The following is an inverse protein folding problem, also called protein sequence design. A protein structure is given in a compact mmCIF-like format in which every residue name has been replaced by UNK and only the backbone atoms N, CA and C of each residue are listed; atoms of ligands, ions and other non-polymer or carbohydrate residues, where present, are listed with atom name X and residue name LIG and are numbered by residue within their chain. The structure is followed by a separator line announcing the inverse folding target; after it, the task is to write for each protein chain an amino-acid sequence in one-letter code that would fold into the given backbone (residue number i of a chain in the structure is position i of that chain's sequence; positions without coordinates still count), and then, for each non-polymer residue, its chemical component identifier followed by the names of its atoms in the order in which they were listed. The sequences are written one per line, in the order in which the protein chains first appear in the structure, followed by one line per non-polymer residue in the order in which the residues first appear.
data_IF_318786757085
#
_entry.id   IF_318786757085
#
_cell.length_a   1.000
_cell.length_b   1.000
_cell.length_c   1.000
_cell.angle_alpha   90.00
_cell.angle_beta   90.00
_cell.angle_gamma   90.00
#
_symmetry.space_group_name_H-M   'P 1'
#
loop_
_entity.id
_entity.type
_entity.pdbx_description
1 polymer ?
#
# COMPACT_ATOMS: atom_id res chain seq x y z
N UNK A 1 -30.13 -34.58 8.73
CA UNK A 1 -31.38 -33.32 8.34
C UNK A 1 -30.95 -32.41 9.25
N UNK A 2 -29.57 -31.80 9.17
CA UNK A 2 -29.14 -30.54 8.83
C UNK A 2 -30.49 -29.54 8.39
N UNK A 3 -29.82 -28.17 9.09
CA UNK A 3 -29.99 -26.69 9.10
C UNK A 3 -28.90 -25.98 9.52
N UNK A 4 -27.79 -25.84 8.78
CA UNK A 4 -26.97 -25.09 8.92
C UNK A 4 -27.61 -23.39 9.02
N UNK A 5 -27.24 -22.96 10.17
CA UNK A 5 -27.46 -21.55 10.38
C UNK A 5 -25.71 -20.81 10.70
N UNK A 6 -25.40 -20.75 9.70
CA UNK A 6 -23.64 -20.02 9.61
C UNK A 6 -24.35 -18.44 10.18
N UNK A 7 -22.99 -18.84 11.54
CA UNK A 7 -23.22 -17.33 11.99
C UNK A 7 -22.11 -16.93 11.64
N UNK A 8 -22.33 -15.52 10.76
CA UNK A 8 -21.84 -14.67 10.24
C UNK A 8 -20.98 -13.65 11.19
N UNK A 9 -19.86 -13.50 11.31
CA UNK A 9 -18.92 -12.79 12.06
C UNK A 9 -19.49 -11.48 11.82
N UNK A 10 -19.63 -10.98 13.44
CA UNK A 10 -19.78 -9.29 13.56
C UNK A 10 -19.00 -8.45 12.80
N UNK A 11 -19.28 -8.40 11.58
CA UNK A 11 -19.07 -6.61 11.13
C UNK A 11 -19.84 -5.72 11.09
N UNK A 12 -19.39 -4.89 11.78
CA UNK A 12 -19.44 -3.14 11.88
C UNK A 12 -18.25 -2.63 13.50
N UNK A 13 -17.48 -2.48 12.87
CA UNK A 13 -16.53 -1.34 13.09
C UNK A 13 -17.20 -0.19 12.79
N UNK A 14 -17.66 0.88 13.40
CA UNK A 14 -18.90 1.73 12.95
C UNK A 14 -18.10 2.55 11.90
N UNK A 15 -18.96 2.55 10.99
CA UNK A 15 -18.89 3.65 9.76
C UNK A 15 -18.13 4.74 10.59
N UNK A 16 -17.24 5.31 10.75
CA UNK A 16 -16.79 6.47 11.40
C UNK A 16 -16.32 7.67 10.31
N UNK A 17 -17.39 8.15 9.97
CA UNK A 17 -17.54 9.24 8.64
C UNK A 17 -16.04 10.20 9.00
N UNK A 18 -14.87 9.88 8.66
CA UNK A 18 -13.55 10.45 8.24
C UNK A 18 -13.25 10.63 7.08
N UNK A 19 -14.27 12.33 7.12
CA UNK A 19 -14.00 13.08 6.47
C UNK A 19 -12.28 13.23 6.46
N UNK A 20 -11.79 13.08 5.35
CA UNK A 20 -10.44 13.08 4.54
C UNK A 20 -9.41 14.36 5.37
N UNK A 21 -7.94 13.80 5.86
CA UNK A 21 -7.56 14.53 6.55
C UNK A 21 -7.44 16.38 6.08
N UNK A 22 -7.12 16.52 4.71
CA UNK A 22 -6.53 17.34 4.04
C UNK A 22 -8.07 18.34 3.94
N UNK A 23 -9.18 17.81 4.20
CA UNK A 23 -10.24 18.52 3.91
C UNK A 23 -10.75 18.58 5.32
N UNK A 24 -10.46 18.35 6.58
CA UNK A 24 -10.08 19.31 7.30
C UNK A 24 -9.36 20.44 8.35
N UNK A 25 -8.00 20.68 6.94
CA UNK A 25 -7.47 21.63 7.23
C UNK A 25 -8.11 22.83 6.43
N UNK A 26 -8.89 22.81 5.78
CA UNK A 26 -9.71 23.54 4.70
C UNK A 26 -11.33 23.64 4.74
N UNK A 27 -11.84 23.52 5.46
CA UNK A 27 -13.46 23.34 5.71
C UNK A 27 -13.85 25.31 5.39
N UNK A 28 -14.08 25.37 4.62
CA UNK A 28 -14.04 26.58 3.76
C UNK A 28 -15.56 27.03 4.04
N UNK A 29 -16.08 28.27 4.47
CA UNK A 29 -17.70 28.27 5.01
C UNK A 29 -18.60 27.69 4.02
N UNK A 30 -18.12 27.78 2.40
CA UNK A 30 -19.23 27.14 1.94
C UNK A 30 -19.68 25.76 1.17
N UNK A 31 -18.94 25.00 2.36
CA UNK A 31 -19.11 23.69 2.45
C UNK A 31 -17.99 22.69 1.17
N UNK A 32 -16.97 23.35 1.00
CA UNK A 32 -15.90 23.36 -0.26
C UNK A 32 -14.66 22.66 0.49
N UNK A 33 -14.50 21.72 0.15
CA UNK A 33 -13.30 20.70 1.01
C UNK A 33 -12.24 20.51 -0.04
N UNK A 34 -10.83 20.23 0.43
CA UNK A 34 -9.65 19.98 -0.28
C UNK A 34 -9.95 19.71 -1.46
N UNK A 35 -10.32 18.33 -1.40
CA UNK A 35 -10.32 17.21 -2.52
C UNK A 35 -11.44 17.65 -3.37
N UNK A 36 -12.69 18.25 -2.95
CA UNK A 36 -13.65 19.90 -4.24
C UNK A 36 -12.70 20.26 -5.00
N UNK A 37 -11.84 20.95 -4.35
CA UNK A 37 -11.19 22.00 -4.64
C UNK A 37 -9.93 21.32 -5.35
N UNK A 38 -9.15 20.48 -5.46
CA UNK A 38 -8.34 19.58 -6.49
C UNK A 38 -9.44 19.28 -7.55
N UNK A 39 -10.51 18.94 -7.46
CA UNK A 39 -11.41 18.37 -8.82
C UNK A 39 -11.70 19.89 -9.51
N UNK A 40 -11.91 20.74 -8.73
CA UNK A 40 -12.67 22.03 -9.52
C UNK A 40 -11.38 22.59 -10.22
N UNK A 41 -10.16 22.82 -9.42
CA UNK A 41 -8.52 22.62 -10.53
C UNK A 41 -8.52 21.94 -11.40
N UNK A 42 -8.88 20.46 -11.49
CA UNK A 42 -8.46 19.85 -12.68
C UNK A 42 -9.62 20.33 -13.65
N UNK A 43 -10.83 20.65 -13.80
CA UNK A 43 -11.77 20.99 -14.41
C UNK A 43 -11.67 22.40 -15.08
N UNK A 44 -11.34 23.43 -14.06
CA UNK A 44 -11.16 24.76 -14.59
C UNK A 44 -9.49 24.59 -15.56
N UNK A 45 -8.99 24.34 -15.08
CA UNK A 45 -7.54 23.71 -15.97
C UNK A 45 -7.77 23.36 -17.62
N UNK A 46 -8.88 22.27 -17.31
CA UNK A 46 -9.01 21.62 -18.52
C UNK A 46 -10.08 22.71 -19.18
N UNK A 47 -11.04 23.31 -18.46
CA UNK A 47 -11.38 24.14 -19.19
C UNK A 47 -10.80 25.30 -19.74
N UNK A 48 -9.88 25.79 -19.17
CA UNK A 48 -8.57 26.80 -19.70
C UNK A 48 -8.31 26.44 -21.23
N UNK A 49 -7.43 25.15 -21.27
CA UNK A 49 -6.90 25.29 -22.46
C UNK A 49 -7.43 24.68 -23.44
N UNK A 50 -8.70 24.24 -22.82
CA UNK A 50 -9.82 23.98 -24.33
C UNK A 50 -10.12 25.16 -24.96
N UNK A 51 -10.60 26.49 -24.01
CA UNK A 51 -10.90 27.69 -24.18
C UNK A 51 -9.52 28.05 -25.50
N UNK A 52 -8.75 27.84 -24.99
CA UNK A 52 -7.71 28.79 -25.23
C UNK A 52 -6.84 28.01 -26.96
N UNK A 53 -7.00 27.04 -26.57
CA UNK A 53 -6.16 26.09 -27.84
C UNK A 53 -7.19 25.10 -28.56
N UNK A 54 -8.13 25.10 -28.34
CA UNK A 54 -9.56 24.32 -28.85
C UNK A 54 -9.48 22.77 -28.59
N UNK A 55 -10.54 21.64 -28.99
CA UNK A 55 -10.43 20.95 -29.25
C UNK A 55 -9.75 20.18 -30.35
N UNK A 56 -8.58 19.29 -29.48
CA UNK A 56 -7.78 18.70 -30.21
C UNK A 56 -8.81 18.22 -32.14
N UNK A 57 -8.00 18.46 -33.14
CA UNK A 57 -8.93 18.33 -33.99
C UNK A 57 -8.67 17.26 -35.06
N UNK A 58 -8.03 16.33 -34.78
CA UNK A 58 -7.94 14.79 -34.88
C UNK A 58 -8.70 14.25 -34.72
N UNK A 59 -9.29 13.46 -35.45
CA UNK A 59 -10.02 12.19 -35.23
C UNK A 59 -9.40 11.41 -34.50
N UNK A 60 -10.27 9.87 -32.92
CA UNK A 60 -9.72 9.28 -32.93
C UNK A 60 -8.33 8.51 -33.44
N UNK A 61 -7.22 8.31 -32.84
CA UNK A 61 -7.03 8.16 -31.80
C UNK A 61 -6.21 9.74 -30.91
N UNK A 62 -6.30 10.58 -31.65
CA UNK A 62 -5.56 12.09 -31.06
C UNK A 62 -5.98 12.84 -30.38
N UNK A 63 -6.97 12.81 -30.17
CA UNK A 63 -7.98 13.11 -28.99
C UNK A 63 -7.71 12.22 -28.00
N UNK A 64 -7.53 10.92 -27.70
CA UNK A 64 -7.72 9.96 -26.98
C UNK A 64 -7.02 10.41 -25.49
N UNK A 65 -6.10 10.78 -25.81
CA UNK A 65 -4.73 11.55 -24.54
C UNK A 65 -5.12 12.61 -23.95
N UNK A 66 -6.25 13.83 -24.20
CA UNK A 66 -6.63 14.92 -23.82
C UNK A 66 -7.91 13.97 -22.61
N UNK A 67 -8.82 13.46 -23.48
CA UNK A 67 -9.81 12.29 -22.60
C UNK A 67 -9.69 11.60 -21.79
N UNK A 68 -8.45 10.97 -22.09
CA UNK A 68 -7.90 10.23 -21.23
C UNK A 68 -7.45 10.77 -19.72
N UNK A 69 -6.85 11.57 -19.67
CA UNK A 69 -5.89 12.07 -19.37
C UNK A 69 -6.79 13.20 -17.89
N UNK A 70 -7.91 13.44 -18.76
CA UNK A 70 -9.38 14.00 -17.78
C UNK A 70 -9.32 13.05 -16.90
N UNK A 71 -10.00 11.71 -17.13
CA UNK A 71 -10.42 10.79 -15.90
C UNK A 71 -9.30 10.70 -15.37
N UNK A 72 -8.11 10.47 -15.79
CA UNK A 72 -6.54 10.05 -15.14
C UNK A 72 -6.20 11.28 -13.75
N UNK A 73 -6.61 12.30 -13.99
CA UNK A 73 -6.78 13.10 -12.90
C UNK A 73 -7.55 13.69 -11.95
N UNK A 74 -8.80 13.03 -12.58
CA UNK A 74 -9.96 13.03 -12.17
C UNK A 74 -9.82 11.76 -10.63
N UNK A 75 -9.59 10.85 -11.25
CA UNK A 75 -9.36 9.02 -10.43
C UNK A 75 -8.49 9.16 -9.68
N UNK A 76 -7.32 10.24 -10.39
CA UNK A 76 -6.27 10.28 -8.97
C UNK A 76 -6.53 10.85 -7.87
N UNK A 77 -6.90 12.02 -7.87
CA UNK A 77 -7.39 12.65 -6.71
C UNK A 77 -8.60 12.18 -5.93
N UNK A 78 -9.52 10.88 -6.52
CA UNK A 78 -10.32 10.21 -5.60
C UNK A 78 -9.56 8.94 -5.44
N UNK A 79 -8.79 8.68 -5.84
CA UNK A 79 -7.66 7.40 -5.38
C UNK A 79 -6.72 7.88 -4.36
N UNK A 80 -6.45 9.26 -4.13
CA UNK A 80 -5.61 10.01 -2.79
C UNK A 80 -6.52 9.87 -2.05
N UNK A 81 -8.10 9.81 -1.70
CA UNK A 81 -8.68 9.84 -0.70
C UNK A 81 -8.85 8.38 -0.18
N UNK A 82 -8.85 7.39 -1.24
CA UNK A 82 -8.71 5.46 -1.14
C UNK A 82 -7.54 5.41 -0.26
N UNK A 83 -6.60 5.73 -0.89
CA UNK A 83 -4.97 5.54 0.12
C UNK A 83 -5.45 6.02 1.57
N UNK A 84 -5.93 7.16 1.91
CA UNK A 84 -5.43 7.63 2.95
C UNK A 84 -6.26 6.71 3.89
N UNK A 85 -7.53 6.17 3.64
CA UNK A 85 -8.60 5.59 3.91
C UNK A 85 -7.76 3.94 4.79
N UNK A 86 -7.38 3.62 3.60
CA UNK A 86 -6.52 2.37 4.01
C UNK A 86 -5.36 2.48 4.78
N UNK A 87 -4.41 3.73 5.06
CA UNK A 87 -3.39 3.97 6.04
C UNK A 87 -4.21 3.95 7.23
N UNK A 88 -5.30 4.60 7.68
CA UNK A 88 -6.14 4.94 8.48
C UNK A 88 -7.14 3.53 8.93
N UNK A 89 -6.83 2.49 8.12
CA UNK A 89 -7.41 1.72 8.96
C UNK A 89 -6.60 0.35 9.45
N UNK A 90 -5.12 0.76 8.55
CA UNK A 90 -4.18 -0.18 9.08
C UNK A 90 -3.13 0.52 10.16
N UNK A 91 -3.97 1.63 10.73
CA UNK A 91 -3.57 2.06 12.00
C UNK A 91 -4.27 1.61 13.16
N UNK A 92 -5.52 1.59 12.38
CA UNK A 92 -6.88 1.41 13.82
C UNK A 92 -6.75 -0.07 14.07
N UNK A 93 -6.08 -1.03 12.92
CA UNK A 93 -6.16 -2.65 13.20
C UNK A 93 -4.67 -2.46 14.06
N UNK A 94 -3.47 -2.17 13.87
CA UNK A 94 -1.99 -2.08 14.58
C UNK A 94 -2.77 -1.48 15.99
N UNK A 95 -3.08 -0.47 16.62
CA UNK A 95 -3.24 -0.08 17.41
C UNK A 95 -4.59 -0.86 18.71
N UNK A 96 -5.51 -1.88 17.70
CA UNK A 96 -6.31 -2.67 18.70
C UNK A 96 -5.55 -4.28 19.05
N UNK A 97 -4.32 -4.03 17.29
CA UNK A 97 -3.21 -5.35 18.20
C UNK A 97 -2.41 -5.23 19.54
N UNK A 98 -2.10 -3.96 19.42
CA UNK A 98 -1.07 -3.63 20.72
C UNK A 98 -2.22 -3.79 21.72
N UNK A 99 -3.14 -3.78 22.07
CA UNK A 99 -4.21 -3.78 23.42
C UNK A 99 -4.77 -4.83 23.49
N UNK A 100 -4.51 -6.06 22.73
CA UNK A 100 -4.95 -7.30 22.89
C UNK A 100 -3.63 -8.41 23.00
N UNK A 101 -2.73 -7.74 22.62
CA UNK A 101 -1.27 -8.54 22.97
C UNK A 101 -0.99 -8.57 24.30
N UNK A 102 -1.60 -7.59 25.21
CA UNK A 102 -1.39 -7.60 26.84
C UNK A 102 -1.44 -8.77 27.22
N UNK A 103 -2.52 -9.87 27.24
CA UNK A 103 -2.96 -10.94 28.03
C UNK A 103 -2.67 -12.32 28.31
N UNK A 104 -1.51 -12.39 26.93
CA UNK A 104 -0.93 -13.67 26.59
C UNK A 104 0.26 -13.56 26.06
N UNK A 105 1.39 -12.41 26.82
CA UNK A 105 2.62 -12.48 26.27
C UNK A 105 3.48 -13.27 27.38
N UNK A 106 4.23 -14.34 26.63
CA UNK A 106 5.49 -14.97 27.28
C UNK A 106 7.00 -14.19 26.54
N UNK A 107 6.97 -13.27 26.54
CA UNK A 107 8.00 -12.31 25.79
C UNK A 107 7.93 -11.08 26.34
N UNK A 108 8.43 -10.14 27.43
CA UNK A 108 8.20 -9.12 27.73
C UNK A 108 9.47 -8.53 27.31
N UNK A 109 9.47 -8.31 26.01
CA UNK A 109 10.98 -7.41 25.87
C UNK A 109 10.66 -6.27 25.52
N UNK A 110 9.17 -5.80 24.26
CA UNK A 110 8.73 -4.37 24.37
C UNK A 110 7.33 -4.27 24.42
N UNK A 111 6.48 -3.80 25.43
CA UNK A 111 5.53 -3.16 25.50
C UNK A 111 5.21 -2.05 24.89
N UNK A 112 4.71 -2.26 23.42
CA UNK A 112 4.70 -1.30 22.42
C UNK A 112 2.72 -0.65 22.84
N UNK A 113 3.22 0.70 23.23
CA UNK A 113 1.64 1.57 23.95
C UNK A 113 1.21 1.61 22.53
N UNK A 114 -0.06 1.08 22.12
CA UNK A 114 -0.86 1.67 21.33
C UNK A 114 -1.79 2.90 20.91
N UNK A 115 -1.34 3.73 22.59
CA UNK A 115 -1.29 4.93 21.86
C UNK A 115 0.15 5.88 21.31
N UNK A 116 0.93 5.18 21.27
CA UNK A 116 2.51 5.38 20.91
C UNK A 116 2.11 5.25 19.88
N UNK A 117 1.71 3.84 19.23
CA UNK A 117 1.13 3.65 17.88
C UNK A 117 0.63 4.56 17.11
N UNK A 118 -0.59 5.19 17.82
CA UNK A 118 -1.70 5.91 16.98
C UNK A 118 -0.92 7.43 16.76
N UNK A 119 -0.53 8.11 17.85
CA UNK A 119 0.12 8.94 17.82
C UNK A 119 1.04 9.13 16.57
N UNK A 120 2.27 8.56 16.38
CA UNK A 120 3.49 7.92 15.83
C UNK A 120 2.66 8.10 14.18
N UNK A 121 1.89 7.60 14.16
CA UNK A 121 1.24 6.73 12.75
C UNK A 121 0.18 7.73 12.43
N UNK A 122 -0.44 8.49 12.92
CA UNK A 122 -1.48 9.66 12.73
C UNK A 122 -0.12 10.91 12.45
N UNK A 123 0.71 11.37 13.01
CA UNK A 123 1.56 12.17 13.16
C UNK A 123 2.46 12.21 11.48
N UNK A 124 2.34 10.73 10.87
CA UNK A 124 3.23 10.43 9.96
C UNK A 124 1.95 11.04 8.42
N UNK A 125 0.81 9.94 9.09
CA UNK A 125 -0.74 10.73 7.61
C UNK A 125 -0.45 12.03 8.09
N UNK A 126 -0.82 12.89 8.82
CA UNK A 126 -0.60 14.28 8.99
C UNK A 126 0.18 14.95 8.05
N UNK A 127 1.50 14.62 8.32
CA UNK A 127 2.56 14.79 7.20
C UNK A 127 2.33 14.87 6.07
N UNK A 128 2.17 13.56 5.68
CA UNK A 128 1.87 13.10 4.24
C UNK A 128 1.14 13.53 3.67
N UNK A 129 0.20 13.99 4.03
CA UNK A 129 -1.33 14.28 3.34
C UNK A 129 -1.62 15.76 3.44
N UNK A 130 -0.76 16.70 4.61
CA UNK A 130 -0.78 17.99 4.87
C UNK A 130 -0.79 18.32 3.63
N UNK A 131 -2.21 19.90 3.48
CA UNK A 131 -2.26 19.85 2.10
C UNK A 131 -1.23 20.65 0.87
N UNK A 132 -0.19 21.13 2.18
CA UNK A 132 0.82 22.02 1.46
C UNK A 132 1.49 21.39 0.89
N UNK A 133 2.10 20.02 1.47
CA UNK A 133 2.53 18.89 0.97
C UNK A 133 2.45 18.20 -0.31
N UNK A 134 0.87 18.05 -0.38
CA UNK A 134 0.03 17.56 -1.32
C UNK A 134 0.50 18.88 -2.69
N UNK A 135 0.16 19.70 -2.23
CA UNK A 135 -0.16 21.22 -3.69
C UNK A 135 1.59 20.82 -3.81
N UNK A 136 2.53 21.00 -2.91
CA UNK A 136 4.08 21.43 -2.99
C UNK A 136 4.63 19.96 -3.98
N UNK A 137 4.24 19.06 -3.78
CA UNK A 137 4.39 17.58 -4.51
C UNK A 137 3.64 18.03 -5.62
N UNK A 138 2.30 18.51 -5.95
CA UNK A 138 2.00 18.59 -6.91
C UNK A 138 3.48 19.72 -8.21
N UNK A 139 3.22 20.97 -7.61
CA UNK A 139 4.02 22.11 -8.38
C UNK A 139 5.35 20.94 -8.76
N UNK A 140 5.97 20.63 -7.84
CA UNK A 140 7.38 19.61 -8.07
C UNK A 140 7.25 18.54 -9.38
N UNK A 141 5.75 17.86 -9.33
CA UNK A 141 5.44 17.02 -10.43
C UNK A 141 5.28 17.58 -11.42
N UNK A 142 4.16 18.66 -11.68
CA UNK A 142 4.16 19.42 -12.38
C UNK A 142 5.13 19.86 -13.75
N UNK A 143 5.81 20.57 -12.82
CA UNK A 143 7.13 21.15 -13.60
C UNK A 143 8.18 20.26 -13.70
N UNK A 144 8.13 18.84 -13.24
CA UNK A 144 9.05 18.11 -13.90
C UNK A 144 8.43 17.75 -15.58
N UNK A 145 7.42 17.24 -14.99
CA UNK A 145 6.70 16.87 -16.95
C UNK A 145 7.15 18.15 -18.10
N UNK A 146 6.31 18.93 -17.07
CA UNK A 146 6.88 19.58 -18.63
C UNK A 146 7.91 20.58 -18.59
N UNK A 147 8.94 20.51 -17.84
CA UNK A 147 10.33 20.55 -18.15
C UNK A 147 10.57 19.25 -19.18
N UNK A 148 10.62 18.27 -18.96
CA UNK A 148 10.96 17.11 -19.71
C UNK A 148 10.01 17.72 -21.18
N UNK A 149 9.04 17.79 -21.08
CA UNK A 149 7.75 17.91 -22.73
C UNK A 149 8.57 19.26 -23.61
N UNK A 150 9.01 20.29 -22.86
CA UNK A 150 9.87 21.55 -23.16
C UNK A 150 10.96 21.24 -23.66
N UNK A 151 11.82 20.23 -22.56
CA UNK A 151 12.73 20.23 -23.18
C UNK A 151 13.27 18.99 -24.64
N UNK A 152 11.90 18.60 -24.99
CA UNK A 152 12.19 17.70 -26.31
C UNK A 152 10.73 18.23 -27.25
N UNK A 153 10.36 19.35 -27.12
CA UNK A 153 10.36 19.98 -28.31
C UNK A 153 8.43 19.53 -28.05
N UNK A 154 8.08 18.68 -27.09
CA UNK A 154 6.65 18.17 -27.51
C UNK A 154 5.53 19.03 -27.67
N UNK A 155 5.27 20.01 -27.14
CA UNK A 155 4.41 21.53 -27.35
C UNK A 155 3.92 21.50 -28.44
N UNK A 156 4.69 21.70 -29.68
CA UNK A 156 4.59 21.57 -30.86
C UNK A 156 3.57 20.57 -31.68
N UNK A 157 3.49 19.53 -30.99
CA UNK A 157 2.50 18.39 -31.66
C UNK A 157 1.41 18.67 -30.92
N UNK A 158 1.67 18.74 -29.37
CA UNK A 158 1.00 18.93 -28.45
C UNK A 158 0.58 19.97 -27.61
N UNK A 159 -0.08 21.05 -27.87
CA UNK A 159 -0.21 22.43 -27.21
C UNK A 159 -0.90 22.54 -26.31
N UNK A 160 -1.17 21.64 -25.17
CA UNK A 160 -1.93 21.71 -24.33
C UNK A 160 -1.34 22.12 -22.80
N UNK A 161 -0.43 23.69 -23.03
CA UNK A 161 0.64 23.50 -21.55
C UNK A 161 -0.05 23.26 -20.30
N UNK A 162 -1.24 23.17 -20.13
CA UNK A 162 -1.43 23.50 -18.56
C UNK A 162 -2.17 22.06 -18.27
N UNK A 163 -2.65 20.95 -19.28
CA UNK A 163 -3.14 19.84 -18.75
C UNK A 163 -1.69 18.99 -19.00
N UNK A 164 -0.89 18.97 -19.62
CA UNK A 164 0.08 18.54 -19.45
C UNK A 164 1.07 18.79 -18.12
N UNK A 165 1.00 19.82 -17.91
CA UNK A 165 1.52 20.39 -16.08
C UNK A 165 0.72 19.54 -15.23
N UNK A 166 -0.74 19.72 -15.66
CA UNK A 166 -1.30 18.85 -14.52
C UNK A 166 -1.26 17.52 -14.48
N UNK A 167 -0.97 16.88 -15.90
CA UNK A 167 -0.71 15.54 -15.62
C UNK A 167 0.75 14.89 -14.79
N UNK A 168 1.27 15.90 -14.50
CA UNK A 168 2.87 15.76 -14.29
C UNK A 168 2.32 16.06 -12.26
N UNK A 169 1.41 17.28 -12.31
CA UNK A 169 1.16 17.64 -10.69
C UNK A 169 0.16 16.43 -10.33
N UNK A 170 -0.49 16.19 -10.75
CA UNK A 170 -1.40 14.59 -10.43
C UNK A 170 -0.54 13.79 -9.57
N UNK A 171 0.65 13.44 -10.51
CA UNK A 171 1.49 12.15 -9.87
C UNK A 171 2.68 13.07 -8.60
N UNK A 172 2.63 14.36 -8.90
CA UNK A 172 3.62 15.10 -7.45
C UNK A 172 2.55 14.88 -6.40
N UNK A 173 1.27 15.06 -6.41
CA UNK A 173 0.31 14.66 -5.29
C UNK A 173 0.26 13.53 -4.72
N UNK A 174 1.23 12.60 -4.93
CA UNK A 174 1.41 11.10 -4.52
C UNK A 174 2.63 11.48 -3.56
N UNK A 175 3.75 12.05 -3.81
CA UNK A 175 4.98 11.68 -3.09
C UNK A 175 5.27 11.69 -1.96
N UNK A 176 4.58 12.90 -1.42
CA UNK A 176 4.60 12.96 0.23
C UNK A 176 3.86 11.80 0.88
N UNK A 177 2.68 11.32 0.77
CA UNK A 177 2.16 10.02 1.15
C UNK A 177 2.94 8.71 0.67
N UNK A 178 3.35 8.39 -0.49
CA UNK A 178 4.14 7.35 -0.95
C UNK A 178 5.67 7.36 0.46
N UNK A 179 6.49 8.72 0.22
CA UNK A 179 7.15 9.21 1.06
C UNK A 179 6.74 8.40 2.72
N UNK A 180 5.64 8.92 3.05
CA UNK A 180 5.21 8.32 4.95
C UNK A 180 4.72 6.91 4.47
N UNK A 181 4.49 6.18 3.41
CA UNK A 181 4.21 4.62 3.04
C UNK A 181 5.43 3.88 3.09
N UNK A 182 6.96 4.40 2.47
CA UNK A 182 7.89 3.80 2.56
C UNK A 182 8.06 3.70 4.14
N UNK A 183 8.17 5.21 4.93
CA UNK A 183 8.81 5.26 6.34
C UNK A 183 7.81 4.20 7.12
N UNK A 184 6.37 4.01 7.10
CA UNK A 184 5.21 3.22 8.00
C UNK A 184 5.34 1.83 7.71
N UNK A 185 6.09 1.47 6.46
CA UNK A 185 6.07 0.13 6.11
C UNK A 185 7.70 -0.15 6.73
N UNK A 186 8.40 0.28 6.65
CA UNK A 186 10.05 0.44 7.51
C UNK A 186 9.44 0.35 9.09
N UNK A 187 8.53 1.01 9.66
CA UNK A 187 8.82 1.24 11.14
C UNK A 187 7.53 0.26 11.58
N UNK A 188 7.08 -0.37 10.48
CA UNK A 188 5.84 -1.75 10.99
C UNK A 188 6.58 -2.62 11.03
N UNK A 189 7.80 -3.07 10.13
CA UNK A 189 8.29 -4.38 9.76
C UNK A 189 9.37 -4.55 10.80
N UNK A 190 10.00 -3.02 11.66
CA UNK A 190 11.42 -2.55 12.44
C UNK A 190 11.06 -2.87 14.19
N UNK A 191 9.64 -2.70 14.12
CA UNK A 191 9.72 -1.64 15.62
C UNK A 191 7.91 -2.31 15.94
N UNK A 192 6.52 -2.20 15.04
CA UNK A 192 5.27 -2.13 15.59
C UNK A 192 4.75 -3.54 15.90
N UNK A 193 5.12 -4.65 14.66
CA UNK A 193 5.53 -6.24 15.19
C UNK A 193 6.09 -6.51 16.48
N UNK A 194 5.90 -6.80 17.53
CA UNK A 194 6.25 -7.41 18.49
C UNK A 194 5.75 -8.89 18.79
N UNK A 195 4.93 -8.80 18.56
CA UNK A 195 4.73 -10.48 19.22
C UNK A 195 3.75 -10.97 17.77
N UNK A 196 3.05 -12.13 18.10
CA UNK A 196 2.29 -13.44 17.50
C UNK A 196 1.34 -13.76 18.46
N UNK A 197 -0.25 -13.38 18.45
CA UNK A 197 -0.95 -13.93 19.11
C UNK A 197 -1.64 -15.65 18.07
N UNK A 198 -1.29 -16.32 19.07
CA UNK A 198 -1.32 -17.49 18.07
C UNK A 198 -3.05 -18.40 18.14
N UNK A 199 -3.60 -17.45 19.17
CA UNK A 199 -5.33 -17.72 19.38
C UNK A 199 -6.08 -16.46 18.63
N UNK A 200 -5.35 -16.02 17.77
CA UNK A 200 -6.06 -15.54 16.74
C UNK A 200 -6.52 -16.46 15.62
N UNK A 201 -7.66 -15.54 14.60
CA UNK A 201 -8.16 -16.61 13.85
C UNK A 201 -7.41 -16.20 12.88
N UNK A 202 -6.66 -16.30 11.96
CA UNK A 202 -5.56 -15.86 11.47
C UNK A 202 -3.99 -16.27 11.66
N UNK A 203 -3.91 -16.64 13.16
CA UNK A 203 -3.11 -16.90 13.86
C UNK A 203 -2.12 -15.95 14.28
N UNK A 204 -1.96 -15.03 13.23
CA UNK A 204 -0.88 -13.93 12.96
C UNK A 204 -1.30 -12.91 14.02
N UNK A 205 -1.81 -13.20 14.98
CA UNK A 205 -2.54 -11.71 15.80
C UNK A 205 -3.12 -10.42 14.97
N UNK A 206 -3.53 -11.04 13.80
CA UNK A 206 -4.36 -9.90 13.27
C UNK A 206 -3.15 -9.35 12.18
N UNK A 207 -1.74 -9.01 12.31
CA UNK A 207 -0.57 -8.96 11.51
C UNK A 207 -1.08 -8.93 10.04
N UNK A 208 -1.93 -10.46 9.37
CA UNK A 208 -2.70 -10.59 7.79
C UNK A 208 -3.23 -9.71 7.85
N UNK A 209 -4.68 -8.58 8.28
CA UNK A 209 -5.20 -7.31 8.27
C UNK A 209 -4.44 -6.34 7.51
N UNK A 210 -2.87 -6.27 8.12
CA UNK A 210 -2.28 -5.12 8.49
C UNK A 210 -1.51 -5.75 6.74
N UNK A 211 -0.72 -6.24 6.62
CA UNK A 211 0.10 -6.39 5.38
C UNK A 211 -0.85 -6.50 4.46
N UNK A 212 -2.56 -6.97 3.94
CA UNK A 212 -3.26 -6.81 3.03
C UNK A 212 -3.90 -5.31 2.91
N UNK A 213 -3.77 -4.19 3.84
CA UNK A 213 -3.74 -2.99 3.53
C UNK A 213 -2.73 -2.42 3.13
N UNK A 214 -1.31 -3.13 3.38
CA UNK A 214 0.09 -2.29 2.36
C UNK A 214 -0.15 -3.00 1.38
N UNK A 215 -0.59 -4.40 1.13
CA UNK A 215 -0.59 -4.28 -0.15
C UNK A 215 -1.88 -3.53 -1.23
N UNK A 216 -2.65 -3.59 -0.28
CA UNK A 216 -3.77 -3.03 -1.04
C UNK A 216 -3.23 -1.12 -1.80
N UNK A 217 -2.72 -0.71 -0.97
CA UNK A 217 -2.17 0.77 -1.24
C UNK A 217 -0.93 0.71 -2.59
N UNK A 218 -0.28 -0.29 -2.42
CA UNK A 218 0.44 -0.81 -3.77
C UNK A 218 -0.27 -0.97 -4.73
N UNK A 219 -1.21 -1.80 -4.85
CA UNK A 219 -2.60 -2.28 -5.83
C UNK A 219 -2.14 -1.03 -6.17
N UNK A 220 -3.38 0.08 -5.64
CA UNK A 220 -3.87 1.45 -5.87
C UNK A 220 -2.45 2.79 -7.04
N UNK A 221 -1.64 2.40 -6.22
CA UNK A 221 -0.74 3.28 -6.67
C UNK A 221 0.01 2.63 -8.17
N UNK A 222 -0.06 0.93 -8.39
CA UNK A 222 0.16 0.39 -9.87
C UNK A 222 -1.04 0.49 -10.48
N UNK A 223 -2.57 0.58 -9.92
CA UNK A 223 -3.39 1.29 -10.86
C UNK A 223 -2.77 2.31 -11.24
N UNK A 224 -2.90 3.10 -10.49
CA UNK A 224 -3.13 4.64 -11.21
C UNK A 224 -1.69 4.36 -12.30
N UNK A 225 -0.71 3.91 -12.25
CA UNK A 225 0.62 3.75 -13.11
C UNK A 225 0.08 2.95 -14.58
N UNK A 226 -1.03 1.86 -14.00
CA UNK A 226 -1.86 1.55 -15.14
C UNK A 226 -2.27 2.22 -16.21
N UNK A 227 -3.53 3.03 -15.46
CA UNK A 227 -4.01 4.11 -16.34
C UNK A 227 -2.80 5.30 -17.07
N UNK A 228 -1.44 5.08 -16.70
CA UNK A 228 -0.69 6.04 -17.22
C UNK A 228 -0.15 5.20 -18.53
N UNK A 229 -0.08 4.39 -18.61
CA UNK A 229 -0.30 3.23 -19.93
C UNK A 229 -0.91 3.67 -20.91
N UNK A 230 -2.33 3.61 -20.58
CA UNK A 230 -3.17 4.05 -21.32
C UNK A 230 -2.60 5.83 -21.94
N UNK A 231 -2.12 6.45 -21.11
CA UNK A 231 -2.38 7.82 -22.19
C UNK A 231 -0.42 7.65 -22.77
N UNK A 232 0.19 7.16 -21.75
CA UNK A 232 2.13 6.68 -22.86
C UNK A 232 1.34 6.07 -24.16
N UNK A 233 0.20 4.85 -24.13
CA UNK A 233 0.20 4.41 -25.48
C UNK A 233 -0.62 5.52 -26.73
N UNK A 234 -1.50 6.08 -25.61
CA UNK A 234 -1.85 7.29 -26.84
C UNK A 234 -0.56 8.25 -27.16
N UNK A 235 0.51 8.75 -26.26
CA UNK A 235 1.90 9.31 -27.03
C UNK A 235 2.44 8.60 -27.84
N UNK A 236 2.48 6.74 -28.19
CA UNK A 236 3.09 6.46 -29.26
C UNK A 236 2.38 6.60 -30.50
N UNK A 237 1.25 7.89 -30.94
CA UNK A 237 0.67 8.15 -31.76
C UNK A 237 1.35 9.35 -32.15
N UNK A 238 2.32 10.22 -31.31
CA UNK A 238 2.97 11.24 -31.48
C UNK A 238 4.31 11.31 -32.47
N UNK A 239 4.47 11.70 -33.55
CA UNK A 239 5.56 11.84 -34.21
C UNK A 239 7.31 12.62 -33.65
N UNK A 240 7.45 11.72 -32.77
CA UNK A 240 8.34 12.03 -31.69
C UNK A 240 8.83 10.78 -30.97
N UNK A 241 9.93 10.32 -31.00
CA UNK A 241 10.23 8.76 -31.24
C UNK A 241 11.53 9.24 -29.79
N UNK A 242 11.64 10.05 -29.67
CA UNK A 242 12.61 10.27 -28.27
C UNK A 242 11.66 10.50 -27.21
N UNK A 243 10.56 11.55 -26.92
CA UNK A 243 9.60 11.26 -26.69
C UNK A 243 8.87 10.46 -25.70
N UNK A 244 8.92 9.27 -26.89
CA UNK A 244 8.11 8.11 -26.65
C UNK A 244 9.01 7.05 -26.04
N UNK A 245 10.36 6.95 -25.88
CA UNK A 245 11.53 6.48 -25.80
C UNK A 245 11.77 7.04 -24.06
N UNK A 246 12.02 8.35 -23.84
CA UNK A 246 12.10 8.44 -22.45
C UNK A 246 10.43 8.52 -21.35
N UNK A 247 9.81 8.77 -22.17
CA UNK A 247 8.33 8.54 -21.48
C UNK A 247 8.15 6.65 -20.98
N UNK A 248 8.50 6.04 -21.70
CA UNK A 248 8.58 5.07 -21.19
C UNK A 248 10.14 4.39 -20.63
N UNK A 249 11.08 5.39 -20.46
CA UNK A 249 11.96 5.03 -20.00
C UNK A 249 11.68 4.93 -18.17
N UNK A 250 10.54 6.73 -18.01
CA UNK A 250 10.18 7.19 -16.73
C UNK A 250 9.34 5.76 -16.17
N UNK A 251 8.56 5.30 -17.12
CA UNK A 251 7.61 4.84 -16.71
C UNK A 251 8.11 3.11 -16.04
N UNK A 252 9.03 2.78 -17.16
CA UNK A 252 9.67 1.22 -16.82
C UNK A 252 10.11 1.55 -15.05
N UNK A 253 10.79 2.36 -14.96
CA UNK A 253 11.57 3.20 -14.29
C UNK A 253 10.62 3.42 -12.56
N UNK A 254 9.37 3.87 -12.96
CA UNK A 254 8.34 4.15 -11.45
C UNK A 254 7.70 3.00 -11.32
N UNK A 255 7.64 2.13 -12.29
CA UNK A 255 6.84 0.34 -12.30
C UNK A 255 8.11 -0.17 -11.40
N UNK A 256 9.11 -0.45 -11.91
CA UNK A 256 10.31 -1.24 -11.16
C UNK A 256 9.99 -0.76 -9.70
N UNK A 257 10.17 0.59 -9.74
CA UNK A 257 10.25 1.14 -7.99
C UNK A 257 9.36 0.38 -7.26
N UNK A 258 7.72 0.51 -7.90
CA UNK A 258 6.87 0.14 -7.16
C UNK A 258 6.66 -1.60 -6.68
N UNK A 259 7.60 -1.95 -7.63
CA UNK A 259 7.73 -3.53 -7.55
C UNK A 259 8.57 -3.75 -6.30
N UNK A 260 9.74 -3.26 -6.54
CA UNK A 260 10.85 -3.64 -5.38
C UNK A 260 10.27 -3.32 -4.31
N UNK A 261 9.14 -1.84 -3.89
CA UNK A 261 8.82 -1.65 -2.51
C UNK A 261 7.89 -2.49 -2.25
N UNK A 262 6.92 -3.36 -3.50
CA UNK A 262 5.79 -4.37 -2.74
C UNK A 262 7.10 -5.77 -2.39
N UNK A 263 7.95 -5.96 -2.97
CA UNK A 263 9.26 -6.96 -2.83
C UNK A 263 9.69 -6.91 -1.34
N UNK A 264 10.17 -5.33 -0.94
CA UNK A 264 10.79 -5.02 0.45
C UNK A 264 9.82 -5.22 1.32
N UNK A 265 8.78 -4.75 1.22
CA UNK A 265 7.77 -4.91 2.04
C UNK A 265 7.13 -5.87 2.41
N UNK A 266 7.40 -6.78 1.87
CA UNK A 266 6.87 -8.53 1.71
C UNK A 266 7.71 -9.10 2.60
N UNK A 267 9.57 -8.90 2.34
CA UNK A 267 10.08 -9.82 2.88
C UNK A 267 10.51 -9.12 4.15
N UNK A 268 10.32 -7.65 4.58
CA UNK A 268 10.87 -6.90 5.72
C UNK A 268 9.72 -7.30 6.77
N UNK A 269 8.59 -7.71 6.14
CA UNK A 269 7.04 -8.40 7.50
C UNK A 269 7.54 -9.96 7.95
N UNK A 270 8.25 -10.57 6.49
CA UNK A 270 7.98 -11.94 6.84
C UNK A 270 9.06 -12.23 7.84
N UNK A 271 10.19 -11.58 7.72
CA UNK A 271 11.65 -11.64 8.34
C UNK A 271 11.28 -11.34 9.77
N UNK A 272 10.84 -10.27 10.25
CA UNK A 272 10.27 -10.01 11.04
C UNK A 272 9.39 -10.86 11.94
N UNK A 273 7.96 -11.53 11.51
CA UNK A 273 7.24 -12.52 12.10
C UNK A 273 8.07 -14.01 11.99
N UNK A 274 8.95 -13.98 11.21
CA UNK A 274 9.66 -15.22 11.51
C UNK A 274 11.06 -14.96 13.00
N UNK A 275 11.35 -14.14 12.99
CA UNK A 275 12.39 -13.82 14.40
C UNK A 275 11.63 -13.67 15.55
N UNK A 276 10.23 -13.55 15.25
CA UNK A 276 8.92 -13.61 16.81
C UNK A 276 8.82 -15.12 17.02
N UNK A 277 8.68 -15.55 15.69
CA UNK A 277 8.22 -16.94 15.64
C UNK A 277 9.16 -17.80 16.97
N UNK A 278 10.75 -17.69 15.99
CA UNK A 278 11.78 -18.65 16.79
C UNK A 278 12.16 -17.67 17.79
N UNK A 279 11.84 -16.71 18.32
CA UNK A 279 12.27 -16.24 19.67
C UNK A 279 11.10 -16.82 20.50
N UNK A 280 9.48 -17.26 20.55
CA UNK A 280 8.28 -17.68 21.14
C UNK A 280 8.98 -19.39 21.22
N UNK A 281 9.63 -19.93 19.91
CA UNK A 281 9.78 -21.78 20.06
C UNK A 281 11.12 -21.43 20.55
N UNK A 282 11.86 -20.68 21.13
CA UNK A 282 12.95 -20.95 22.39
C UNK A 282 12.80 -20.50 23.05
N UNK A 283 11.88 -19.48 23.60
CA UNK A 283 11.71 -19.13 24.73
C UNK A 283 10.50 -19.94 25.81
N UNK A 284 9.74 -21.19 24.39
CA UNK A 284 8.89 -21.88 24.94
C UNK A 284 9.58 -23.30 25.39
N UNK A 285 10.73 -23.55 24.86
CA UNK A 285 11.89 -24.49 25.07
C UNK A 285 12.35 -24.58 26.49
N UNK A 286 12.72 -23.30 26.61
CA UNK A 286 13.42 -23.20 28.01
C UNK A 286 12.33 -23.55 29.04
N UNK A 287 10.68 -22.89 28.90
CA UNK A 287 9.63 -22.95 29.86
C UNK A 287 9.60 -24.85 29.91
N UNK A 288 9.49 -25.47 28.73
CA UNK A 288 9.37 -27.09 28.57
C UNK A 288 10.09 -27.58 29.23
N UNK A 289 11.60 -27.09 28.79
CA UNK A 289 12.41 -28.02 29.93
C UNK A 289 12.77 -27.92 31.53
N UNK A 290 12.28 -26.96 32.11
CA UNK A 290 12.26 -26.48 33.46
C UNK A 290 10.64 -27.07 34.57
N UNK A 291 9.59 -26.96 33.15
CA UNK A 291 8.66 -27.49 33.71
C UNK A 291 9.18 -29.13 32.89
N UNK A 292 9.31 -29.90 32.65
CA UNK A 292 9.62 -31.30 32.27
C UNK A 292 10.76 -31.66 33.53
N UNK A 293 11.27 -31.19 33.78
CA UNK A 293 12.33 -31.10 34.87
C UNK A 293 11.58 -31.50 36.20
N UNK A 294 10.33 -30.47 36.43
CA UNK A 294 9.95 -29.91 38.19
C UNK A 294 8.93 -31.27 37.75
N UNK A 295 8.14 -31.86 36.66
CA UNK A 295 7.47 -32.51 36.39
C UNK A 295 7.83 -33.98 37.10
N UNK A 296 9.11 -34.72 36.45
CA UNK A 296 10.13 -35.40 37.02
C UNK A 296 10.40 -35.63 38.09
N UNK A 297 10.84 -34.72 38.64
CA UNK A 297 11.23 -34.48 39.96
C UNK A 297 10.28 -34.45 40.94
N UNK A 298 9.08 -34.09 40.67
CA UNK A 298 7.54 -34.50 41.27
C UNK A 298 7.05 -36.04 41.63
N UNK A 299 7.43 -36.32 40.39
CA UNK A 299 6.35 -37.62 39.90
C UNK A 299 7.69 -38.89 40.94
N UNK A 300 9.19 -38.57 41.13
CA UNK A 300 10.19 -39.25 41.57
C UNK A 300 9.90 -39.21 43.45
N UNK A 301 9.62 -37.80 43.55
CA UNK A 301 9.53 -37.82 45.28
C UNK A 301 7.53 -38.08 45.50
N UNK A 302 6.91 -38.63 44.64
CA UNK A 302 5.55 -38.89 45.27
C UNK A 302 4.53 -37.96 45.16
N UNK A 303 4.99 -36.84 44.82
CA UNK A 303 4.21 -35.19 44.84
C UNK A 303 3.04 -35.33 43.63
N UNK A 304 2.12 -34.57 43.80
CA UNK A 304 1.14 -34.39 42.94
C UNK A 304 1.49 -33.50 41.28
N UNK A 305 2.01 -33.94 40.45
CA UNK A 305 2.36 -33.48 39.30
C UNK A 305 1.36 -33.39 38.18
N UNK A 306 0.22 -33.54 38.47
CA UNK A 306 -0.85 -33.19 37.15
C UNK A 306 -1.10 -32.10 36.28
N UNK A 307 -0.49 -31.16 37.06
CA UNK A 307 -0.52 -29.61 36.86
C UNK A 307 0.49 -29.56 36.30
N UNK A 308 1.67 -29.73 35.97
CA UNK A 308 3.24 -29.89 34.79
C UNK A 308 2.69 -30.53 33.31
N UNK A 309 2.08 -31.65 33.99
CA UNK A 309 1.69 -32.58 33.02
C UNK A 309 0.53 -31.80 31.91
N UNK A 310 -0.46 -31.24 32.67
CA UNK A 310 -1.08 -30.11 31.43
C UNK A 310 -0.53 -29.41 31.03
N UNK A 311 0.28 -28.14 31.80
CA UNK A 311 1.05 -27.81 31.37
C UNK A 311 1.96 -27.66 29.98
N UNK A 312 2.61 -29.07 30.33
CA UNK A 312 3.65 -29.65 28.95
C UNK A 312 2.76 -29.97 27.93
N UNK A 313 1.34 -30.68 27.71
CA UNK A 313 0.11 -30.49 26.58
C UNK A 313 -0.06 -29.71 26.05
N UNK A 314 -0.65 -28.49 27.25
CA UNK A 314 -0.71 -27.51 26.77
C UNK A 314 0.55 -26.81 25.23
N UNK A 315 1.77 -26.48 26.07
CA UNK A 315 2.68 -26.07 25.26
C UNK A 315 3.74 -27.24 24.31
N UNK A 316 3.16 -28.02 24.21
CA UNK A 316 3.42 -29.01 23.01
C UNK A 316 2.27 -28.89 21.78
N UNK A 317 0.82 -28.42 22.33
CA UNK A 317 0.01 -28.24 21.22
C UNK A 317 -0.08 -26.53 20.60
N UNK A 318 0.90 -26.05 21.27
CA UNK A 318 1.36 -24.73 21.31
C UNK A 318 2.47 -24.54 20.37
N UNK A 319 3.54 -25.30 20.51
CA UNK A 319 4.76 -25.85 19.84
C UNK A 319 4.15 -26.06 18.31
N UNK A 320 3.07 -26.98 18.28
CA UNK A 320 2.41 -27.39 17.14
C UNK A 320 2.07 -26.68 15.95
N UNK A 321 1.52 -25.73 16.47
CA UNK A 321 0.59 -24.74 15.92
C UNK A 321 1.41 -23.30 15.55
N UNK A 322 2.43 -23.52 16.33
CA UNK A 322 3.70 -22.48 16.16
C UNK A 322 4.14 -22.96 14.79
N UNK A 323 4.47 -24.21 14.51
CA UNK A 323 5.27 -24.86 13.73
C UNK A 323 4.68 -25.05 12.62
N UNK A 324 3.13 -25.27 12.63
CA UNK A 324 2.62 -25.61 11.37
C UNK A 324 2.17 -23.91 10.73
N UNK A 325 2.50 -22.79 11.84
CA UNK A 325 1.95 -21.96 11.44
C UNK A 325 2.39 -21.24 9.58
N UNK A 326 1.41 -20.39 9.25
CA UNK A 326 1.31 -20.06 7.53
C UNK A 326 2.20 -18.65 7.57
N UNK A 327 3.42 -18.35 8.17
CA UNK A 327 3.93 -17.57 8.23
C UNK A 327 3.50 -16.75 6.76
N UNK A 328 2.69 -15.78 6.49
CA UNK A 328 2.32 -15.03 5.54
C UNK A 328 2.68 -15.55 4.26
N UNK A 329 1.64 -16.29 3.27
CA UNK A 329 2.36 -16.85 2.32
C UNK A 329 2.33 -15.24 1.62
N UNK A 330 4.21 -15.30 1.04
CA UNK A 330 4.05 -14.49 0.01
C UNK A 330 3.08 -14.56 -1.07
N UNK A 331 2.14 -13.59 -1.05
CA UNK A 331 0.88 -13.54 -2.02
C UNK A 331 1.28 -13.19 -3.60
N UNK A 332 2.35 -14.25 -3.83
CA UNK A 332 2.84 -14.61 -4.76
C UNK A 332 2.54 -15.11 -5.84
N UNK A 333 0.92 -15.15 -5.47
CA UNK A 333 -0.37 -15.26 -7.18
C UNK A 333 -0.61 -14.16 -7.00
N UNK A 334 -0.64 -13.15 -5.83
CA UNK A 334 -1.01 -11.44 -6.86
C UNK A 334 0.14 -10.90 -7.50
N UNK A 335 1.18 -11.03 -6.83
CA UNK A 335 2.53 -10.64 -7.51
C UNK A 335 2.67 -10.99 -8.36
N UNK A 336 2.68 -12.16 -8.74
CA UNK A 336 2.64 -13.38 -10.43
C UNK A 336 1.97 -12.61 -11.32
N UNK A 337 0.47 -12.58 -10.65
CA UNK A 337 -0.46 -11.84 -11.47
C UNK A 337 0.03 -10.23 -11.75
N UNK A 338 0.16 -9.33 -10.90
CA UNK A 338 1.13 -8.01 -10.97
C UNK A 338 1.65 -8.16 -12.18
N UNK A 339 3.02 -9.16 -11.85
CA UNK A 339 3.85 -9.58 -12.79
C UNK A 339 3.73 -10.15 -14.10
N UNK A 340 3.06 -10.63 -14.50
CA UNK A 340 2.48 -11.28 -15.40
C UNK A 340 1.53 -10.23 -16.16
N UNK A 341 0.89 -9.35 -16.04
CA UNK A 341 0.13 -8.15 -16.11
C UNK A 341 1.49 -6.82 -17.10
N UNK A 342 2.16 -7.16 -15.72
CA UNK A 342 3.30 -5.97 -16.21
C UNK A 342 4.10 -6.51 -17.37
N UNK A 343 4.85 -8.12 -17.28
CA UNK A 343 5.08 -8.91 -17.72
C UNK A 343 4.52 -9.02 -19.97
N UNK A 344 3.22 -9.09 -20.00
CA UNK A 344 2.23 -8.44 -20.82
C UNK A 344 2.18 -7.27 -21.13
N UNK A 345 2.13 -6.04 -20.47
CA UNK A 345 2.61 -4.56 -20.74
C UNK A 345 4.23 -4.71 -21.31
N UNK A 346 4.95 -4.90 -21.26
CA UNK A 346 6.57 -4.92 -21.27
C UNK A 346 6.65 -5.64 -22.49
N UNK A 347 5.81 -6.46 -22.93
CA UNK A 347 5.89 -7.75 -24.07
C UNK A 347 5.57 -6.71 -25.21
N UNK A 348 4.28 -6.45 -25.00
CA UNK A 348 3.64 -5.68 -26.15
C UNK A 348 4.82 -4.18 -26.59
N UNK A 349 5.01 -3.52 -25.28
CA UNK A 349 5.66 -2.94 -25.63
C UNK A 349 7.32 -3.14 -27.00
N UNK A 350 7.94 -4.35 -26.25
CA UNK A 350 9.12 -5.04 -26.90
C UNK A 350 8.93 -5.04 -28.50
N UNK A 351 7.72 -5.68 -28.33
CA UNK A 351 7.06 -5.81 -30.43
C UNK A 351 6.80 -4.52 -30.71
N UNK A 352 6.19 -3.62 -30.29
CA UNK A 352 6.07 -2.18 -30.53
C UNK A 352 7.03 -1.71 -31.14
N UNK A 353 8.32 -1.49 -30.62
CA UNK A 353 9.47 -0.89 -30.78
C UNK A 353 10.45 -1.73 -31.83
N UNK A 354 9.75 -3.04 -31.87
CA UNK A 354 11.16 -3.73 -32.65
C UNK A 354 12.16 -4.63 -32.04
N UNK A 355 12.22 -4.57 -30.72
CA UNK A 355 12.92 -5.23 -29.57
C UNK A 355 13.55 -6.42 -29.80
N UNK A 356 11.88 -7.07 -29.67
CA UNK A 356 11.30 -8.53 -30.10
C UNK A 356 10.81 -8.40 -31.42
N UNK A 357 11.60 -9.27 -32.21
CA UNK A 357 10.52 -9.50 -33.63
C UNK A 357 10.02 -10.70 -33.23
N UNK A 358 8.93 -11.36 -33.45
CA UNK A 358 8.12 -12.28 -33.55
C UNK A 358 8.51 -12.58 -34.92
N UNK A 359 9.10 -14.00 -35.11
CA UNK A 359 8.83 -14.31 -36.51
C UNK A 359 7.80 -14.84 -37.02
N UNK A 360 7.33 -14.08 -37.87
CA UNK A 360 6.21 -14.75 -38.80
C UNK A 360 6.48 -14.46 -40.26
#
# INVERSE_FOLDING_TARGET
MVDETVGTPRNSAPDVDHTYTPDEFIDLPSGLTFTRLLLLIVVVVVAVDYLVTGLPDGVIPYNYQFLVGIVYCLSAVVVLEKIYNRYDRARLELVSLSERTSDVVIVDEYEINGEQIDREFQSLLDKGFHPVVIVGGGVVGGAFVYGVMWGLDVFWAYPYHLTNYLYGAVHGLYYGPLAVGMYLIHRISNTYISDIDILAPDGLGGYRAMGDALVSIITYAIFLVTLDFIIISSISFLDNPIFRGVAMVIYAAMLGFFLLLTLYATIAIRRRLLDIQERKIDIMREYFNETETTFWRKQAEGINSEAEASEIMTMYTMFDHLNQMALWPLNLYSFAKLAISLGSSLFVFALDYGILSLPF
#
